data_IF_241631497345
#
_entry.id   IF_241631497345
#
_cell.length_a   1.000
_cell.length_b   1.000
_cell.length_c   1.000
_cell.angle_alpha   90.00
_cell.angle_beta   90.00
_cell.angle_gamma   90.00
#
_symmetry.space_group_name_H-M   'P 1'
#
loop_
_entity.id
_entity.type
_entity.pdbx_description
1 polymer ?
#
# COMPACT_ATOMS: atom_id res chain seq x y z
N UNK A 1 6.18 29.45 -40.32
CA UNK A 1 5.52 28.29 -40.85
C UNK A 1 5.59 27.61 -42.58
N UNK A 2 6.00 28.54 -43.52
CA UNK A 2 5.98 28.02 -44.64
C UNK A 2 7.49 27.28 -45.07
N UNK A 3 8.25 27.88 -44.40
CA UNK A 3 9.65 27.60 -44.89
C UNK A 3 9.86 26.15 -44.28
N UNK A 4 9.24 25.44 -43.39
CA UNK A 4 9.23 24.33 -42.83
C UNK A 4 8.76 23.01 -43.15
N UNK A 5 7.31 23.12 -44.42
CA UNK A 5 6.48 22.44 -44.63
C UNK A 5 6.95 21.51 -45.76
N UNK A 6 8.10 21.99 -46.33
CA UNK A 6 8.80 20.69 -47.44
C UNK A 6 9.35 19.74 -46.68
N UNK A 7 9.89 19.93 -45.34
CA UNK A 7 10.56 19.00 -44.36
C UNK A 7 9.75 17.86 -43.57
N UNK A 8 8.40 18.57 -43.65
CA UNK A 8 7.48 17.55 -42.89
C UNK A 8 6.90 16.90 -43.63
N UNK A 9 7.29 17.36 -45.20
CA UNK A 9 6.58 16.43 -46.52
C UNK A 9 7.31 15.46 -46.75
N UNK A 10 8.12 15.78 -46.58
CA UNK A 10 9.61 14.74 -46.82
C UNK A 10 9.73 13.41 -46.02
N UNK A 11 9.51 14.38 -44.53
CA UNK A 11 8.99 13.09 -43.52
C UNK A 11 8.09 12.24 -43.49
N UNK A 12 6.55 12.66 -43.73
CA UNK A 12 5.55 12.08 -44.33
C UNK A 12 5.68 11.18 -45.36
N UNK A 13 6.60 11.39 -46.84
CA UNK A 13 6.82 10.20 -47.35
C UNK A 13 8.00 9.49 -46.74
N UNK A 14 8.65 9.61 -46.71
CA UNK A 14 9.58 8.59 -45.83
C UNK A 14 9.05 7.23 -44.53
N UNK A 15 7.78 7.70 -43.97
CA UNK A 15 7.21 7.29 -43.26
C UNK A 15 5.81 6.61 -43.85
N UNK A 16 5.65 6.36 -45.60
CA UNK A 16 4.65 6.07 -46.49
C UNK A 16 5.38 5.44 -47.83
N UNK A 17 6.49 4.29 -48.00
CA UNK A 17 7.11 3.83 -48.97
C UNK A 17 6.62 4.10 -50.32
N UNK A 18 5.13 4.22 -50.50
CA UNK A 18 4.29 4.22 -51.88
C UNK A 18 3.74 5.74 -52.03
N UNK A 19 4.07 7.04 -51.09
CA UNK A 19 3.86 8.13 -51.12
C UNK A 19 4.66 8.77 -51.69
N UNK A 20 4.23 9.64 -52.95
CA UNK A 20 4.86 10.73 -53.61
C UNK A 20 3.64 12.07 -52.68
N UNK A 21 4.91 13.03 -52.78
CA UNK A 21 4.35 14.25 -52.22
C UNK A 21 3.21 15.36 -53.89
N UNK A 22 2.33 15.72 -53.95
CA UNK A 22 1.88 15.84 -54.95
C UNK A 22 2.08 17.18 -55.18
N UNK A 23 2.38 17.54 -56.34
CA UNK A 23 2.82 18.89 -56.83
C UNK A 23 1.69 19.86 -56.02
N UNK A 24 1.96 21.17 -55.19
CA UNK A 24 1.15 21.80 -54.77
C UNK A 24 1.77 23.53 -55.17
N UNK A 25 0.37 24.79 -54.94
CA UNK A 25 1.08 25.69 -55.09
C UNK A 25 0.32 26.54 -53.60
N UNK A 26 1.08 26.94 -53.42
CA UNK A 26 0.74 28.52 -52.13
C UNK A 26 -0.36 29.56 -52.39
N UNK A 27 -0.60 29.54 -53.31
CA UNK A 27 -1.46 30.86 -54.26
C UNK A 27 -2.39 29.73 -55.35
N UNK A 28 -3.66 30.31 -55.10
CA UNK A 28 -4.68 30.87 -54.38
C UNK A 28 -4.55 30.15 -52.92
N UNK A 29 -4.70 30.85 -52.12
CA UNK A 29 -5.12 30.48 -50.79
C UNK A 29 -5.76 29.08 -50.37
N UNK A 30 -7.07 29.02 -51.10
CA UNK A 30 -8.01 28.37 -51.45
C UNK A 30 -7.49 26.48 -51.77
N UNK A 31 -6.81 27.03 -52.72
CA UNK A 31 -5.58 25.51 -53.12
C UNK A 31 -4.92 25.41 -52.26
N UNK A 32 -3.77 25.84 -51.63
CA UNK A 32 -3.34 25.36 -50.90
C UNK A 32 -3.54 24.91 -49.48
N UNK A 33 -4.76 25.85 -48.93
CA UNK A 33 -5.78 25.13 -47.80
C UNK A 33 -6.20 23.21 -48.05
N UNK A 34 -7.03 23.51 -49.49
CA UNK A 34 -7.01 21.88 -49.11
C UNK A 34 -6.35 20.80 -49.70
N UNK A 35 -5.05 21.15 -50.05
CA UNK A 35 -3.67 20.48 -49.80
C UNK A 35 -3.36 20.28 -48.49
N UNK A 36 -3.10 20.97 -47.54
CA UNK A 36 -3.03 21.45 -46.35
C UNK A 36 -3.97 19.89 -45.89
N UNK A 37 -5.51 20.45 -46.07
CA UNK A 37 -5.98 19.41 -45.69
C UNK A 37 -5.98 18.07 -45.89
N UNK A 38 -5.76 17.60 -47.18
CA UNK A 38 -5.70 16.17 -47.96
C UNK A 38 -4.19 15.82 -47.07
N UNK A 39 -3.35 15.63 -47.02
CA UNK A 39 -2.30 16.27 -45.85
C UNK A 39 -2.23 15.47 -44.66
N UNK A 40 -3.55 16.23 -44.26
CA UNK A 40 -3.63 16.16 -42.61
C UNK A 40 -4.53 14.77 -42.60
N UNK A 41 -5.31 14.68 -43.56
CA UNK A 41 -6.23 13.51 -44.13
C UNK A 41 -5.53 12.05 -43.77
N UNK A 42 -4.59 12.02 -44.76
CA UNK A 42 -3.54 11.14 -45.16
C UNK A 42 -2.87 10.69 -43.78
N UNK A 43 -3.08 11.69 -43.05
CA UNK A 43 -1.52 11.21 -41.65
C UNK A 43 -2.76 10.79 -40.57
N UNK A 44 -3.60 11.05 -40.91
CA UNK A 44 -5.10 10.88 -39.68
C UNK A 44 -5.05 9.41 -39.64
N UNK A 45 -5.05 9.38 -41.51
CA UNK A 45 -5.70 7.99 -41.78
C UNK A 45 -4.30 6.94 -41.38
N UNK A 46 -3.37 7.45 -41.58
CA UNK A 46 -1.90 6.44 -41.35
C UNK A 46 -2.09 6.18 -39.51
N UNK A 47 -2.30 7.07 -39.14
CA UNK A 47 -2.25 7.13 -37.96
C UNK A 47 -3.42 6.30 -37.05
N UNK A 48 -4.25 6.49 -37.71
CA UNK A 48 -5.50 5.11 -36.99
C UNK A 48 -5.52 3.76 -37.33
N UNK A 49 -4.78 4.06 -38.61
CA UNK A 49 -4.20 2.11 -38.88
C UNK A 49 -3.17 1.56 -37.99
N UNK A 50 -2.01 2.37 -37.96
CA UNK A 50 -1.28 1.99 -36.84
C UNK A 50 -1.76 2.01 -35.48
N UNK A 51 -2.49 2.57 -35.17
CA UNK A 51 -3.15 2.41 -33.48
C UNK A 51 -3.45 1.19 -33.56
N UNK A 52 -4.63 1.11 -34.83
CA UNK A 52 -5.63 -0.18 -34.99
C UNK A 52 -4.29 -1.46 -34.90
N UNK A 53 -3.55 -1.57 -35.96
CA UNK A 53 -2.54 -2.40 -35.63
C UNK A 53 -2.09 -2.81 -34.22
N UNK A 54 -1.57 -1.49 -33.54
CA UNK A 54 -0.82 -2.05 -32.26
C UNK A 54 -1.51 -2.21 -31.36
N UNK A 55 -2.92 -2.27 -31.51
CA UNK A 55 -3.83 -2.95 -30.39
C UNK A 55 -4.24 -4.29 -31.16
N UNK A 56 -4.03 -4.58 -31.91
CA UNK A 56 -4.40 -5.84 -32.36
C UNK A 56 -2.82 -6.57 -31.67
N UNK A 57 -1.91 -6.08 -32.25
CA UNK A 57 -0.87 -6.89 -31.52
C UNK A 57 -0.34 -6.90 -30.21
N UNK A 58 -0.85 -5.86 -29.33
CA UNK A 58 -1.05 -5.59 -28.18
C UNK A 58 -1.73 -7.27 -28.05
N UNK A 59 -2.94 -6.87 -27.83
CA UNK A 59 -3.94 -7.51 -27.56
C UNK A 59 -3.29 -9.45 -27.81
N UNK A 60 -2.76 -9.76 -28.93
CA UNK A 60 -2.14 -10.99 -29.38
C UNK A 60 -1.22 -11.28 -28.31
N UNK A 61 -0.33 -10.03 -28.05
CA UNK A 61 0.86 -10.50 -27.14
C UNK A 61 0.23 -10.45 -25.74
N UNK A 62 -0.60 -9.69 -24.82
CA UNK A 62 -0.87 -9.72 -23.89
C UNK A 62 -1.89 -10.98 -23.43
N UNK A 63 -2.36 -11.82 -24.66
CA UNK A 63 -3.02 -13.09 -24.59
C UNK A 63 -2.52 -13.89 -24.77
N UNK A 64 -1.00 -14.30 -25.33
CA UNK A 64 0.15 -15.29 -25.71
C UNK A 64 0.36 -15.48 -24.05
N UNK A 65 1.15 -14.16 -23.55
CA UNK A 65 1.68 -14.45 -22.29
C UNK A 65 0.67 -14.35 -21.07
N UNK A 66 -0.55 -13.88 -21.08
CA UNK A 66 -1.38 -14.90 -20.51
C UNK A 66 -1.42 -15.95 -19.97
N UNK A 67 -1.79 -16.79 -21.42
CA UNK A 67 -1.63 -18.88 -21.81
C UNK A 67 -0.50 -18.97 -20.90
N UNK A 68 0.40 -18.35 -21.05
CA UNK A 68 1.97 -18.95 -20.35
C UNK A 68 1.68 -18.67 -18.96
N UNK A 69 1.17 -17.57 -18.66
CA UNK A 69 1.21 -17.01 -17.31
C UNK A 69 0.12 -18.56 -16.35
N UNK A 70 -0.63 -18.98 -17.20
CA UNK A 70 -1.67 -20.07 -16.63
C UNK A 70 -0.82 -21.19 -16.62
N UNK A 71 0.35 -21.28 -17.22
CA UNK A 71 1.18 -22.61 -17.49
C UNK A 71 1.99 -22.65 -16.06
N UNK A 72 2.75 -21.21 -15.70
CA UNK A 72 3.99 -21.38 -15.42
C UNK A 72 4.09 -20.46 -14.18
N UNK A 73 2.71 -19.79 -13.83
CA UNK A 73 2.27 -18.81 -12.80
C UNK A 73 1.08 -18.67 -11.97
N UNK A 74 0.50 -19.34 -11.85
CA UNK A 74 -0.96 -18.84 -11.28
C UNK A 74 -1.11 -17.42 -10.88
N UNK A 75 -0.24 -17.57 -10.18
CA UNK A 75 -0.44 -16.07 -9.40
C UNK A 75 -0.05 -14.50 -10.22
N UNK A 76 0.78 -14.58 -11.36
CA UNK A 76 0.98 -13.97 -11.75
C UNK A 76 -0.53 -13.76 -13.13
N UNK A 77 -0.94 -14.98 -13.42
CA UNK A 77 -2.30 -15.33 -13.80
C UNK A 77 -3.69 -14.44 -13.47
N UNK A 78 -3.73 -15.04 -12.28
CA UNK A 78 -4.87 -14.40 -11.49
C UNK A 78 -5.13 -13.04 -11.69
N UNK A 79 -3.63 -12.01 -11.41
CA UNK A 79 -3.39 -10.68 -11.25
C UNK A 79 -3.83 -10.48 -12.96
N UNK A 80 -3.01 -10.88 -13.85
CA UNK A 80 -3.53 -10.28 -15.37
C UNK A 80 -4.88 -10.29 -15.78
N UNK A 81 -5.75 -11.42 -14.94
CA UNK A 81 -7.13 -11.68 -15.29
C UNK A 81 -8.05 -10.74 -15.10
N UNK A 82 -8.12 -10.94 -13.88
CA UNK A 82 -8.77 -9.61 -13.09
C UNK A 82 -8.01 -8.38 -13.39
N UNK A 83 -7.10 -7.79 -13.95
CA UNK A 83 -6.71 -6.78 -14.37
C UNK A 83 -6.75 -6.00 -12.62
N UNK A 84 -5.79 -6.96 -11.70
CA UNK A 84 -5.19 -5.99 -10.70
C UNK A 84 -4.32 -5.19 -11.06
N UNK A 85 -4.35 -4.18 -10.74
CA UNK A 85 -3.57 -2.99 -10.77
C UNK A 85 -3.09 -2.82 -9.61
N UNK A 86 -1.44 -3.34 -9.22
CA UNK A 86 -0.52 -2.58 -7.70
C UNK A 86 -0.83 -1.82 -7.59
N UNK A 87 -1.67 -1.06 -6.23
CA UNK A 87 -1.42 0.38 -5.72
C UNK A 87 -0.77 0.70 -5.13
N UNK A 88 0.15 1.58 -5.28
CA UNK A 88 1.01 2.13 -4.16
C UNK A 88 1.10 3.25 -3.98
N UNK A 89 1.11 4.03 -2.93
CA UNK A 89 1.01 5.23 -2.69
C UNK A 89 2.34 6.12 -2.39
N UNK A 90 2.55 6.66 -3.22
CA UNK A 90 3.87 7.58 -3.12
C UNK A 90 3.71 9.03 -2.03
N UNK A 91 3.86 9.09 -1.15
CA UNK A 91 3.69 9.56 -0.29
C UNK A 91 4.21 11.37 -0.83
N UNK A 92 4.10 12.04 -1.71
CA UNK A 92 4.45 12.78 -2.48
C UNK A 92 4.04 14.59 -2.72
N UNK A 93 2.65 14.03 -1.91
CA UNK A 93 1.98 15.17 -1.66
C UNK A 93 0.76 15.23 -0.43
N UNK A 94 0.25 15.54 0.56
CA UNK A 94 -0.34 15.69 1.81
C UNK A 94 -1.36 16.97 1.38
N UNK A 95 -2.40 16.64 1.77
CA UNK A 95 -4.21 17.54 2.06
C UNK A 95 -3.67 17.55 3.31
N UNK A 96 -3.42 18.51 3.75
CA UNK A 96 -3.66 18.80 5.41
C UNK A 96 -4.65 20.13 5.28
N UNK A 97 -5.57 20.45 7.02
CA UNK A 97 -5.97 21.67 7.18
C UNK A 97 -5.77 22.67 7.61
N UNK A 98 -5.11 23.36 7.41
CA UNK A 98 -4.39 24.85 7.96
C UNK A 98 -5.09 26.05 7.87
N UNK A 99 -5.55 26.50 9.45
CA UNK A 99 -6.28 28.02 9.56
C UNK A 99 -7.97 27.80 9.06
N UNK A 100 -8.46 25.60 8.80
CA UNK A 100 -9.49 25.65 8.28
C UNK A 100 -9.54 25.91 6.97
N UNK A 101 -7.93 25.71 6.23
CA UNK A 101 -7.99 25.82 4.58
C UNK A 101 -7.38 24.50 4.85
N UNK A 102 -7.99 23.90 3.21
CA UNK A 102 -7.24 22.70 2.90
C UNK A 102 -6.14 23.14 1.81
N UNK A 103 -5.05 23.00 2.63
CA UNK A 103 -4.09 22.96 1.91
C UNK A 103 -3.04 21.95 1.34
N UNK A 104 -2.39 21.98 0.03
CA UNK A 104 -1.58 21.02 -0.30
C UNK A 104 -0.37 20.96 0.00
N UNK A 105 -0.08 20.20 0.85
CA UNK A 105 1.90 20.15 1.08
C UNK A 105 2.36 19.65 -0.22
N UNK A 106 3.53 20.00 -0.99
CA UNK A 106 4.30 19.10 -1.79
C UNK A 106 5.57 18.65 -1.22
N UNK A 107 6.14 19.81 -0.17
CA UNK A 107 7.53 20.08 -0.06
C UNK A 107 8.00 18.68 0.71
N UNK A 108 8.66 17.89 0.57
CA UNK A 108 9.51 16.67 1.49
C UNK A 108 9.50 17.56 2.89
N UNK A 109 9.56 17.86 3.22
CA UNK A 109 10.18 18.05 5.12
C UNK A 109 8.86 18.32 5.55
N UNK A 110 7.62 19.02 4.92
CA UNK A 110 6.29 19.68 5.37
C UNK A 110 5.79 17.95 5.31
N UNK A 111 5.74 17.45 4.37
CA UNK A 111 5.39 16.16 4.43
C UNK A 111 5.24 14.94 5.36
N UNK A 112 6.47 15.13 5.26
CA UNK A 112 7.57 14.30 6.60
C UNK A 112 6.78 14.18 7.92
N UNK A 113 6.91 16.06 8.21
CA UNK A 113 6.52 16.98 9.64
C UNK A 113 4.76 16.33 9.91
N UNK A 114 3.81 16.69 8.63
CA UNK A 114 2.68 16.13 8.47
C UNK A 114 2.12 14.97 9.28
N UNK A 115 3.29 13.96 8.20
CA UNK A 115 2.53 12.43 8.29
C UNK A 115 3.16 12.17 9.67
N UNK A 116 4.30 12.43 10.50
CA UNK A 116 4.25 12.39 11.42
C UNK A 116 3.98 12.43 12.42
N UNK A 117 2.95 13.73 12.63
CA UNK A 117 2.34 14.42 13.64
C UNK A 117 0.54 13.69 13.46
N UNK A 118 0.01 13.29 12.01
CA UNK A 118 -0.82 12.57 12.17
C UNK A 118 -0.61 11.05 12.49
N UNK A 119 0.46 10.38 12.00
CA UNK A 119 0.20 8.69 13.11
C UNK A 119 0.83 9.01 14.30
N UNK A 120 1.29 10.14 14.82
CA UNK A 120 1.67 9.77 16.68
C UNK A 120 0.19 10.64 17.09
N UNK A 121 -1.24 11.42 16.42
CA UNK A 121 -1.84 11.51 17.10
C UNK A 121 -3.26 10.37 16.73
N UNK A 122 -3.32 9.82 15.66
CA UNK A 122 -4.58 9.19 15.30
C UNK A 122 -4.71 8.15 16.19
N UNK A 123 -4.20 7.56 17.68
CA UNK A 123 -4.41 7.28 18.46
C UNK A 123 -4.11 8.32 19.86
N UNK A 124 -5.43 8.17 20.33
CA UNK A 124 -5.35 9.12 21.18
C UNK A 124 -5.25 8.23 22.16
N UNK A 125 -4.31 8.85 23.34
CA UNK A 125 -3.93 8.28 24.41
C UNK A 125 -5.03 8.36 24.89
N UNK A 126 -5.45 6.85 25.92
CA UNK A 126 -6.77 6.86 26.89
C UNK A 126 -6.96 8.12 27.92
N UNK A 127 -7.99 9.16 27.51
CA UNK A 127 -8.29 10.11 28.29
C UNK A 127 -8.30 10.22 29.85
N UNK A 128 -8.87 8.64 30.08
CA UNK A 128 -8.86 8.34 31.88
C UNK A 128 -8.06 7.25 32.01
N UNK A 129 -7.25 6.62 32.30
CA UNK A 129 -6.94 5.87 33.54
C UNK A 129 -7.82 5.55 34.19
N UNK A 130 -8.21 4.08 34.37
CA UNK A 130 -8.48 3.62 35.75
C UNK A 130 -8.24 2.88 35.68
N UNK A 131 -7.73 3.23 37.73
CA UNK A 131 -7.38 2.23 38.90
C UNK A 131 -8.02 1.22 39.22
N UNK A 132 -9.54 1.43 39.41
CA UNK A 132 -10.30 -0.05 39.64
C UNK A 132 -11.41 0.03 39.40
N UNK A 133 -12.22 -0.87 39.20
CA UNK A 133 -13.49 -0.99 39.11
C UNK A 133 -14.70 -0.08 38.89
N UNK A 134 -14.36 0.64 40.31
CA UNK A 134 -15.52 1.47 41.19
C UNK A 134 -14.92 2.94 39.95
N UNK A 135 -14.44 3.40 39.48
CA UNK A 135 -13.45 4.33 38.49
C UNK A 135 -13.88 4.40 37.42
N UNK A 136 -14.83 2.95 37.12
CA UNK A 136 -15.51 2.91 35.43
C UNK A 136 -16.84 4.02 35.33
N UNK A 137 -17.11 3.59 34.14
CA UNK A 137 -18.53 4.80 34.11
C UNK A 137 -19.17 3.05 34.10
N UNK A 138 -20.74 3.65 34.36
CA UNK A 138 -21.86 2.66 35.28
C UNK A 138 -21.54 1.53 34.25
N UNK A 139 -21.96 1.33 33.02
CA UNK A 139 -21.85 0.32 31.92
C UNK A 139 -20.98 -0.37 32.05
N UNK A 140 -19.86 -0.15 32.33
CA UNK A 140 -18.68 -0.81 33.03
C UNK A 140 -18.61 -1.69 34.13
N UNK A 141 -18.76 -0.87 34.81
CA UNK A 141 -18.47 -0.84 36.13
C UNK A 141 -19.79 -2.17 37.00
N UNK A 142 -21.04 -2.62 35.65
CA UNK A 142 -21.92 -3.68 35.77
C UNK A 142 -21.03 -4.58 34.83
N UNK A 143 -20.72 -4.45 33.68
CA UNK A 143 -19.94 -5.69 33.28
C UNK A 143 -18.80 -6.28 33.74
N UNK A 144 -17.94 -5.76 34.29
CA UNK A 144 -16.41 -5.99 35.58
C UNK A 144 -16.61 -6.84 36.98
N UNK A 145 -18.37 -6.25 37.31
CA UNK A 145 -18.63 -6.80 38.96
C UNK A 145 -18.62 -8.64 38.59
N UNK A 146 -17.65 -8.83 39.46
CA UNK A 146 -17.88 -10.72 39.53
C UNK A 146 -19.25 -11.05 39.76
N UNK A 147 -19.80 -12.06 39.31
CA UNK A 147 -20.53 -13.06 39.18
C UNK A 147 -21.12 -13.55 40.37
N UNK A 148 -22.32 -13.27 41.33
CA UNK A 148 -21.83 -14.24 42.74
C UNK A 148 -21.90 -15.52 42.95
N UNK A 149 -22.35 -16.22 41.70
CA UNK A 149 -22.55 -17.57 41.70
C UNK A 149 -21.14 -17.86 40.97
N UNK A 150 -20.34 -17.51 40.35
CA UNK A 150 -18.75 -17.96 40.19
C UNK A 150 -18.16 -17.62 40.70
N UNK A 151 -17.13 -18.80 41.38
CA UNK A 151 -15.73 -18.77 42.49
C UNK A 151 -15.06 -18.32 41.87
N UNK A 152 -14.26 -17.65 42.34
CA UNK A 152 -13.02 -16.30 42.48
C UNK A 152 -12.03 -17.71 42.17
N UNK A 153 -11.84 -18.66 42.40
CA UNK A 153 -11.22 -20.02 42.36
C UNK A 153 -11.11 -20.58 40.65
N UNK A 154 -12.01 -20.32 40.21
CA UNK A 154 -11.95 -20.63 38.78
C UNK A 154 -10.48 -19.67 38.03
N UNK A 155 -10.08 -18.73 38.37
CA UNK A 155 -9.18 -17.74 37.74
C UNK A 155 -8.26 -18.40 38.05
N UNK A 156 -7.79 -19.49 39.31
CA UNK A 156 -6.33 -19.49 39.73
C UNK A 156 -5.61 -20.45 38.84
N UNK A 157 -6.11 -21.32 37.44
CA UNK A 157 -5.11 -21.23 36.36
C UNK A 157 -4.97 -20.25 35.80
N UNK A 158 -5.39 -19.11 35.42
CA UNK A 158 -4.97 -18.35 34.69
C UNK A 158 -3.97 -17.32 35.50
N UNK A 159 -3.69 -17.70 36.67
CA UNK A 159 -2.71 -16.70 37.51
C UNK A 159 -1.67 -17.49 37.44
N UNK A 160 -1.46 -18.78 37.31
CA UNK A 160 -0.63 -20.15 37.58
C UNK A 160 0.53 -20.06 36.74
N UNK A 161 1.46 -19.85 37.15
CA UNK A 161 2.89 -19.54 36.39
C UNK A 161 2.84 -20.75 34.95
N UNK A 162 3.39 -19.98 34.00
CA UNK A 162 3.47 -20.59 33.20
C UNK A 162 4.67 -21.55 33.17
N UNK A 163 4.29 -23.28 32.61
CA UNK A 163 4.88 -23.94 32.08
C UNK A 163 6.13 -23.88 31.28
N UNK A 164 7.30 -24.26 31.37
CA UNK A 164 8.16 -24.64 30.42
C UNK A 164 7.40 -25.47 28.91
N UNK A 165 6.63 -26.30 29.41
CA UNK A 165 6.22 -26.72 28.49
C UNK A 165 5.03 -26.42 27.54
N UNK A 166 4.18 -25.02 28.37
CA UNK A 166 3.54 -24.55 27.83
C UNK A 166 3.92 -23.37 26.96
N UNK A 167 5.34 -22.80 27.48
CA UNK A 167 5.76 -21.91 26.76
C UNK A 167 6.95 -22.21 25.78
N UNK A 168 7.06 -23.60 25.55
CA UNK A 168 7.53 -24.39 24.47
C UNK A 168 6.82 -24.49 23.33
N UNK A 169 5.57 -25.24 23.73
CA UNK A 169 4.42 -25.02 22.64
C UNK A 169 3.87 -23.93 21.98
N UNK A 170 4.12 -22.85 22.39
CA UNK A 170 3.73 -21.48 22.10
C UNK A 170 4.68 -21.09 21.35
N UNK A 171 5.66 -20.80 21.83
CA UNK A 171 7.19 -20.26 20.65
C UNK A 171 7.55 -21.17 19.69
N UNK A 172 6.89 -22.79 19.43
CA UNK A 172 7.38 -23.41 18.37
C UNK A 172 6.26 -22.95 17.57
N UNK A 173 4.83 -22.74 17.59
CA UNK A 173 3.38 -22.36 16.90
C UNK A 173 3.67 -21.82 16.54
N UNK A 174 4.21 -20.29 16.95
CA UNK A 174 4.19 -19.18 16.33
C UNK A 174 4.48 -18.67 14.22
N UNK A 175 3.61 -17.93 14.45
CA UNK A 175 3.60 -18.33 12.82
C UNK A 175 4.70 -17.15 11.80
N UNK A 176 5.21 -18.05 10.85
CA UNK A 176 6.51 -17.30 10.40
C UNK A 176 5.84 -16.16 9.30
N UNK A 177 7.52 -15.10 8.95
CA UNK A 177 7.22 -14.10 8.10
C UNK A 177 6.29 -13.18 8.48
N UNK A 178 6.06 -13.14 9.69
CA UNK A 178 5.45 -11.85 10.81
C UNK A 178 6.33 -10.57 10.64
N UNK A 179 5.89 -9.22 10.56
CA UNK A 179 7.04 -8.49 11.13
C UNK A 179 7.67 -8.59 12.31
N UNK A 180 8.63 -8.11 12.71
CA UNK A 180 9.25 -8.04 13.89
C UNK A 180 8.90 -6.43 14.65
N UNK A 181 9.30 -6.34 15.89
CA UNK A 181 9.03 -5.46 16.48
C UNK A 181 10.13 -4.53 15.73
N UNK A 182 10.59 -2.95 17.02
CA UNK A 182 11.91 -2.22 16.84
C UNK A 182 12.89 -2.81 16.90
N UNK A 183 13.69 -4.36 17.84
CA UNK A 183 14.00 -5.05 18.26
C UNK A 183 14.94 -5.26 17.28
N UNK A 184 14.01 -5.69 15.72
CA UNK A 184 14.08 -6.75 15.04
C UNK A 184 13.96 -8.47 15.15
N UNK A 185 13.56 -8.30 16.52
CA UNK A 185 13.95 -9.88 16.55
C UNK A 185 12.44 -10.53 15.64
N UNK A 186 12.73 -11.80 15.07
CA UNK A 186 11.94 -12.49 14.43
C UNK A 186 10.83 -13.61 15.05
N UNK A 187 9.87 -13.58 14.78
CA UNK A 187 9.56 -15.11 15.43
C UNK A 187 10.23 -16.71 15.88
N UNK A 188 11.04 -16.39 14.21
CA UNK A 188 11.69 -17.53 13.72
C UNK A 188 13.25 -17.41 14.69
N UNK A 189 13.66 -16.44 15.09
CA UNK A 189 14.60 -16.55 16.15
C UNK A 189 13.99 -16.62 17.31
N UNK A 190 13.00 -16.38 17.97
CA UNK A 190 12.82 -16.73 19.10
C UNK A 190 12.62 -18.41 19.19
N UNK A 191 11.94 -19.10 18.03
CA UNK A 191 12.25 -20.57 17.88
C UNK A 191 13.11 -21.06 18.04
N UNK A 192 14.37 -20.56 17.93
CA UNK A 192 15.54 -21.39 17.71
C UNK A 192 16.04 -20.86 19.01
N UNK A 193 15.10 -20.43 19.76
CA UNK A 193 15.58 -20.39 21.77
C UNK A 193 15.70 -22.14 21.99
N UNK A 194 17.06 -22.33 22.25
CA UNK A 194 17.20 -23.64 23.19
C UNK A 194 18.08 -23.28 24.99
N UNK A 195 17.98 -24.38 25.38
CA UNK A 195 18.80 -24.03 26.98
C UNK A 195 18.27 -22.77 28.05
N UNK A 196 19.57 -22.11 28.22
CA UNK A 196 19.48 -20.90 29.58
C UNK A 196 18.40 -19.95 28.40
N UNK A 197 18.96 -19.77 27.76
CA UNK A 197 18.14 -18.70 26.81
C UNK A 197 16.04 -19.04 26.71
N UNK A 198 15.82 -20.13 26.25
CA UNK A 198 14.69 -20.44 26.88
C UNK A 198 14.31 -20.41 28.09
N UNK A 199 14.55 -21.05 29.04
CA UNK A 199 14.95 -21.00 30.64
C UNK A 199 14.56 -19.74 31.24
N UNK A 200 15.57 -18.31 30.74
CA UNK A 200 15.49 -16.93 30.55
C UNK A 200 14.57 -16.28 30.32
N UNK A 201 14.07 -16.50 29.11
CA UNK A 201 12.67 -15.94 28.48
C UNK A 201 11.47 -16.38 29.35
N UNK A 202 11.67 -17.77 29.65
CA UNK A 202 10.26 -18.36 30.64
C UNK A 202 9.87 -17.58 31.59
N UNK A 203 11.58 -16.78 32.53
CA UNK A 203 11.23 -16.26 33.96
C UNK A 203 10.88 -15.32 33.81
N UNK A 204 11.51 -14.56 32.78
CA UNK A 204 10.73 -13.56 31.94
C UNK A 204 9.42 -12.86 32.54
N UNK A 205 8.73 -13.85 31.43
CA UNK A 205 7.61 -14.07 31.16
C UNK A 205 6.55 -14.52 32.81
N UNK A 206 7.40 -15.47 33.34
CA UNK A 206 6.42 -15.68 34.35
C UNK A 206 6.97 -14.06 35.52
N UNK A 207 7.94 -13.14 35.41
CA UNK A 207 8.25 -12.73 36.27
C UNK A 207 7.14 -11.24 35.83
N UNK A 208 6.96 -11.11 34.42
CA UNK A 208 5.91 -10.41 34.17
C UNK A 208 4.40 -10.35 34.56
N UNK A 209 4.02 -11.39 34.27
CA UNK A 209 2.52 -12.09 35.17
C UNK A 209 2.49 -12.21 36.46
N UNK A 210 3.55 -12.63 37.32
CA UNK A 210 3.28 -12.26 39.14
C UNK A 210 3.36 -10.83 38.96
N UNK A 211 4.13 -10.18 38.42
CA UNK A 211 4.36 -8.56 39.16
C UNK A 211 3.65 -7.47 38.58
N UNK A 212 2.50 -8.25 37.37
CA UNK A 212 1.73 -7.59 36.67
C UNK A 212 2.13 -6.26 36.21
N UNK A 213 3.55 -5.97 35.74
CA UNK A 213 4.13 -5.43 34.72
C UNK A 213 4.67 -5.90 33.41
N UNK A 214 4.81 -4.57 32.68
CA UNK A 214 5.56 -5.73 31.16
C UNK A 214 6.88 -4.19 30.94
N UNK A 215 7.96 -4.82 30.57
CA UNK A 215 8.81 -3.75 29.91
C UNK A 215 8.22 -2.66 29.14
N UNK A 216 8.63 -1.28 29.52
CA UNK A 216 7.98 0.30 28.61
C UNK A 216 8.17 -0.09 27.28
N UNK A 217 9.81 -0.95 26.79
CA UNK A 217 9.63 -0.56 25.61
C UNK A 217 8.82 -1.96 24.58
N UNK A 218 7.91 -2.91 25.11
CA UNK A 218 7.34 -4.04 24.74
C UNK A 218 5.79 -3.00 24.13
N UNK A 219 5.73 -1.70 24.62
CA UNK A 219 5.08 -1.10 24.66
C UNK A 219 5.10 0.31 23.39
N UNK A 220 6.18 0.12 22.80
CA UNK A 220 6.47 0.34 22.13
C UNK A 220 6.07 0.08 20.11
N UNK A 221 5.82 0.69 19.36
CA UNK A 221 5.50 -0.03 18.05
C UNK A 221 6.19 0.90 16.94
N UNK A 222 6.40 0.34 15.69
CA UNK A 222 7.07 0.97 14.37
C UNK A 222 4.96 1.18 14.00
N UNK A 223 4.91 2.29 13.54
CA UNK A 223 3.64 2.54 12.64
C UNK A 223 4.06 2.15 10.92
N UNK A 224 3.83 1.55 9.93
CA UNK A 224 4.17 1.46 8.78
C UNK A 224 2.69 1.29 7.77
N UNK A 225 2.35 2.31 7.25
CA UNK A 225 1.20 2.88 6.72
C UNK A 225 1.00 1.28 5.61
N UNK A 226 -0.11 0.74 5.78
CA UNK A 226 -0.54 -0.21 4.15
C UNK A 226 -2.07 0.37 3.60
N UNK A 227 -1.56 1.02 2.39
CA UNK A 227 -2.66 1.29 1.40
C UNK A 227 -3.71 0.78 1.48
N UNK A 228 -5.14 1.75 2.21
CA UNK A 228 -6.18 1.17 2.02
C UNK A 228 -6.73 1.05 0.19
N UNK A 229 -8.02 0.36 -0.11
CA UNK A 229 -8.20 0.12 -1.26
C UNK A 229 -8.89 1.47 -1.91
N UNK A 230 -8.82 2.46 -1.01
CA UNK A 230 -9.42 3.57 -1.74
C UNK A 230 -8.41 4.57 -2.35
N UNK A 231 -8.56 4.99 -3.46
CA UNK A 231 -7.60 6.24 -3.51
C UNK A 231 -7.16 7.35 -2.84
N UNK A 232 -5.87 7.58 -2.50
CA UNK A 232 -4.87 7.78 -1.43
C UNK A 232 -5.74 9.39 -1.64
N UNK A 233 -6.11 10.38 -2.23
CA UNK A 233 -6.70 11.35 -2.53
C UNK A 233 -5.70 13.06 -2.04
N UNK A 234 -4.28 12.38 -1.90
CA UNK A 234 -3.16 12.29 -0.63
C UNK A 234 -3.77 12.78 0.67
N UNK A 235 -4.38 12.00 1.24
CA UNK A 235 -5.32 12.03 2.53
C UNK A 235 -4.43 11.15 3.20
N UNK A 236 -4.05 11.04 4.55
CA UNK A 236 -3.18 10.49 5.37
C UNK A 236 -3.92 9.88 5.91
N UNK A 237 -5.43 10.01 5.56
CA UNK A 237 -6.51 8.91 6.39
C UNK A 237 -6.16 7.85 5.66
N UNK A 238 -6.33 7.65 4.62
CA UNK A 238 -6.09 7.11 3.45
C UNK A 238 -5.38 5.88 3.25
N UNK A 239 -4.10 6.53 3.88
CA UNK A 239 -2.90 5.74 3.62
C UNK A 239 -3.00 4.40 4.52
#
# INVERSE_FOLDING_TARGET
MTAALPSHLENLASLLPDYSVPTYSTTPASVFKSFLRSQKNLVSAFLSTKFAQHLTDSVEYYTALRDEHFSNSLGTFIDSALSVEKRSIVLDRVLVVLDSTPTLLTDPSDIKQAAISHFQSIVSPPLTRYSSIISFPARWQRAYTPLANVSASLYDPVLAPISLQEWSTVISSMPNNKASGPSKISYEMIKHLSGEALDFSLLLANTCLSRGDIPADWREAVVYPIPKPHDFDAQLKNT
#
